data_IF_960822291649
#
_entry.id   IF_960822291649
#
_cell.length_a   1.000
_cell.length_b   1.000
_cell.length_c   1.000
_cell.angle_alpha   90.00
_cell.angle_beta   90.00
_cell.angle_gamma   90.00
#
_symmetry.space_group_name_H-M   'P 1'
#
loop_
_entity.id
_entity.type
_entity.pdbx_description
1 polymer ?
#
# COMPACT_ATOMS: atom_id res chain seq x y z
N UNK A 1 12.38 47.60 16.09
CA UNK A 1 11.66 46.67 14.92
C UNK A 1 12.56 45.14 15.17
N UNK A 2 11.54 43.91 15.63
CA UNK A 2 12.91 43.09 16.16
C UNK A 2 11.99 41.63 15.07
N UNK A 3 12.82 41.57 14.11
CA UNK A 3 12.51 40.34 13.03
C UNK A 3 12.17 38.84 13.54
N UNK A 4 11.04 38.74 14.03
CA UNK A 4 10.81 37.60 14.78
C UNK A 4 10.54 36.83 13.77
N UNK A 5 11.91 35.97 13.26
CA UNK A 5 11.95 34.50 11.85
C UNK A 5 11.07 33.77 12.74
N UNK A 6 10.20 33.73 12.05
CA UNK A 6 8.98 32.44 11.78
C UNK A 6 10.14 31.09 11.42
N UNK A 7 10.77 31.00 12.49
CA UNK A 7 11.00 28.94 11.88
C UNK A 7 9.79 28.18 11.65
N UNK A 8 9.61 27.26 10.50
CA UNK A 8 8.92 26.68 10.29
C UNK A 8 8.83 25.27 10.84
N UNK A 9 7.89 25.07 11.99
CA UNK A 9 7.83 23.74 12.01
C UNK A 9 7.99 22.79 11.56
N UNK A 10 8.86 22.38 10.92
CA UNK A 10 8.94 21.28 10.16
C UNK A 10 8.41 19.98 10.87
N UNK A 11 7.20 19.75 10.03
CA UNK A 11 6.11 18.63 10.46
C UNK A 11 6.80 17.58 10.84
N UNK A 12 6.46 17.19 11.93
CA UNK A 12 6.90 15.68 12.62
C UNK A 12 7.29 14.71 11.45
N UNK A 13 8.94 14.30 11.57
CA UNK A 13 9.29 13.52 10.68
C UNK A 13 8.98 11.76 10.56
N UNK A 14 8.03 11.41 10.82
CA UNK A 14 7.90 9.72 11.04
C UNK A 14 9.06 8.91 10.60
N UNK A 15 9.74 8.32 11.39
CA UNK A 15 10.37 7.44 11.38
C UNK A 15 9.92 5.44 10.38
N UNK A 16 10.90 5.26 10.52
CA UNK A 16 10.32 3.92 9.16
C UNK A 16 9.64 2.96 9.93
N UNK A 17 9.75 2.72 11.24
CA UNK A 17 8.49 2.17 11.93
C UNK A 17 6.81 2.60 11.81
N UNK A 18 7.14 3.92 11.68
CA UNK A 18 5.60 4.62 12.09
C UNK A 18 5.18 4.84 10.79
N UNK A 19 5.99 4.45 9.66
CA UNK A 19 5.67 4.73 8.48
C UNK A 19 5.29 3.12 7.90
N UNK A 20 5.86 2.62 8.47
CA UNK A 20 5.31 0.68 8.17
C UNK A 20 3.90 0.57 8.97
N UNK A 21 3.52 1.21 9.68
CA UNK A 21 2.51 0.97 10.91
C UNK A 21 0.95 1.69 9.97
N UNK A 22 1.04 2.67 9.45
CA UNK A 22 0.49 3.64 8.59
C UNK A 22 0.67 2.79 7.15
N UNK A 23 1.46 2.24 6.67
CA UNK A 23 0.76 1.49 5.52
C UNK A 23 0.36 0.19 5.74
N UNK A 24 0.70 -0.58 6.87
CA UNK A 24 -0.13 -1.42 7.58
C UNK A 24 -1.82 -1.56 7.12
N UNK A 25 -1.70 -0.38 8.32
CA UNK A 25 -3.66 -0.13 8.53
C UNK A 25 -4.19 0.38 7.61
N UNK A 26 -3.02 0.95 6.32
CA UNK A 26 -3.71 1.05 5.21
C UNK A 26 -4.20 -0.24 4.01
N UNK A 27 -3.09 -1.02 3.60
CA UNK A 27 -3.28 -2.14 3.56
C UNK A 27 -4.47 -3.35 4.07
N UNK A 28 -4.46 -3.22 5.45
CA UNK A 28 -5.70 -4.40 6.13
C UNK A 28 -6.87 -3.22 5.63
N UNK A 29 -7.14 -1.97 5.81
CA UNK A 29 -8.23 -1.09 5.50
C UNK A 29 -8.51 -1.58 3.66
N UNK A 30 -7.12 -1.26 3.04
CA UNK A 30 -7.85 -1.96 1.35
C UNK A 30 -8.37 -3.35 1.18
N UNK A 31 -7.90 -4.54 1.96
CA UNK A 31 -8.57 -5.51 2.60
C UNK A 31 -9.82 -5.70 2.71
N UNK A 32 -10.39 -5.39 3.95
CA UNK A 32 -11.79 -5.44 4.16
C UNK A 32 -12.68 -4.46 2.98
N UNK A 33 -12.51 -3.10 2.74
CA UNK A 33 -13.06 -3.03 1.77
C UNK A 33 -13.49 -3.82 0.30
N UNK A 34 -12.35 -4.64 -0.10
CA UNK A 34 -12.08 -5.25 -0.86
C UNK A 34 -13.08 -6.70 -0.46
N UNK A 35 -13.43 -7.02 0.85
CA UNK A 35 -14.31 -7.78 1.13
C UNK A 35 -15.39 -7.88 0.84
N UNK A 36 -16.09 -6.44 1.78
CA UNK A 36 -17.25 -5.72 1.97
C UNK A 36 -17.78 -6.05 0.20
N UNK A 37 -16.99 -5.63 -0.08
CA UNK A 37 -17.37 -5.02 -1.90
C UNK A 37 -17.53 -6.61 -2.44
N UNK A 38 -16.53 -7.63 -2.43
CA UNK A 38 -17.55 -8.91 -3.01
C UNK A 38 -18.79 -9.38 -1.85
N UNK A 39 -18.79 -9.33 -0.83
CA UNK A 39 -19.99 -9.59 0.05
C UNK A 39 -21.29 -8.81 -0.81
N UNK A 40 -21.11 -7.53 -1.10
CA UNK A 40 -22.34 -6.71 -1.74
C UNK A 40 -22.22 -5.94 -3.54
N UNK A 41 -21.07 -7.34 -4.31
CA UNK A 41 -21.15 -6.45 -5.20
C UNK A 41 -22.17 -6.98 -6.52
N UNK A 42 -23.40 -7.37 -5.74
CA UNK A 42 -24.58 -7.62 -6.48
C UNK A 42 -25.69 -6.77 -6.01
N UNK A 43 -25.37 -5.90 -5.13
CA UNK A 43 -25.99 -4.71 -4.76
C UNK A 43 -25.70 -3.65 -5.23
N UNK A 44 -26.33 -3.23 -6.32
CA UNK A 44 -25.39 -2.61 -7.74
C UNK A 44 -24.78 -0.78 -7.02
N UNK A 45 -25.46 -0.45 -6.26
CA UNK A 45 -25.29 1.17 -6.09
C UNK A 45 -23.88 0.68 -4.44
N UNK A 46 -24.20 0.20 -3.88
CA UNK A 46 -23.26 -0.17 -2.60
C UNK A 46 -22.35 -0.49 -3.28
N UNK A 47 -22.15 -1.62 -3.66
CA UNK A 47 -21.38 -2.62 -4.50
C UNK A 47 -20.11 -2.15 -4.70
N UNK A 48 -20.84 -0.70 -5.87
CA UNK A 48 -19.94 0.05 -7.16
C UNK A 48 -18.90 1.39 -5.98
N UNK A 49 -20.09 1.72 -4.97
CA UNK A 49 -19.35 2.52 -4.01
C UNK A 49 -18.18 2.15 -2.90
N UNK A 50 -18.24 0.62 -2.80
CA UNK A 50 -17.39 0.14 -2.12
C UNK A 50 -16.00 -0.19 -3.14
N UNK A 51 -16.25 -0.48 -4.43
CA UNK A 51 -15.46 -0.79 -5.31
C UNK A 51 -14.31 0.27 -5.88
N UNK A 52 -15.30 1.88 -6.04
CA UNK A 52 -14.68 2.82 -6.19
C UNK A 52 -13.73 3.32 -4.82
N UNK A 53 -14.15 3.02 -3.59
CA UNK A 53 -13.51 3.19 -2.35
C UNK A 53 -12.56 1.89 -2.30
N UNK A 54 -12.29 1.08 -2.80
CA UNK A 54 -11.23 0.28 -2.87
C UNK A 54 -10.00 0.54 -3.96
N UNK A 55 -10.57 1.30 -4.91
CA UNK A 55 -9.46 1.40 -6.21
C UNK A 55 -8.93 2.27 -5.28
N UNK A 56 -9.26 3.45 -4.71
CA UNK A 56 -8.83 4.76 -4.35
C UNK A 56 -7.82 4.59 -2.87
N UNK A 57 -7.95 3.39 -2.30
CA UNK A 57 -7.28 3.11 -1.33
C UNK A 57 -6.32 2.14 -2.44
N UNK A 58 -6.14 1.49 -2.82
CA UNK A 58 -5.37 0.77 -3.67
C UNK A 58 -4.04 1.46 -4.62
N UNK A 59 -4.65 2.53 -5.36
CA UNK A 59 -3.91 3.72 -5.82
C UNK A 59 -3.12 4.89 -4.88
N UNK A 60 -3.63 4.59 -3.60
CA UNK A 60 -3.15 5.73 -2.32
C UNK A 60 -1.88 4.69 -2.04
N UNK A 61 -2.33 3.48 -1.61
CA UNK A 61 -0.93 2.18 -1.21
C UNK A 61 -0.23 2.56 -2.34
N UNK A 62 -0.44 2.44 -3.68
CA UNK A 62 0.57 2.39 -4.46
C UNK A 62 1.54 3.75 -4.29
N UNK A 63 1.07 4.80 -4.73
CA UNK A 63 1.35 6.04 -4.35
C UNK A 63 2.80 5.93 -3.18
N UNK A 64 2.64 5.60 -2.01
CA UNK A 64 3.48 5.41 -0.82
C UNK A 64 4.38 4.14 -1.01
N UNK A 65 4.05 2.98 -1.78
CA UNK A 65 5.39 2.35 -1.79
C UNK A 65 6.12 1.97 -3.27
N UNK A 66 5.51 3.22 -4.37
CA UNK A 66 6.06 3.02 -5.66
C UNK A 66 7.49 3.49 -5.93
N UNK A 67 8.46 3.82 -4.93
CA UNK A 67 9.64 4.22 -4.96
C UNK A 67 10.30 3.16 -4.86
N UNK A 68 9.62 2.09 -3.78
CA UNK A 68 10.09 0.19 -3.51
C UNK A 68 10.10 -0.84 -4.60
N UNK A 69 8.68 -0.34 -5.03
CA UNK A 69 8.28 -1.35 -6.35
C UNK A 69 9.73 -0.85 -7.70
N UNK A 70 9.83 0.44 -7.67
CA UNK A 70 10.46 0.57 -8.80
C UNK A 70 11.78 -0.08 -8.74
N UNK A 71 12.51 0.48 -7.25
CA UNK A 71 13.31 -0.13 -6.61
C UNK A 71 13.84 -1.92 -7.06
N UNK A 72 12.96 -2.34 -6.78
CA UNK A 72 13.02 -3.77 -7.24
C UNK A 72 12.49 -4.05 -8.24
N UNK A 73 12.06 -3.07 -9.65
CA UNK A 73 11.62 -3.43 -10.98
C UNK A 73 12.84 -3.54 -11.46
N UNK A 74 13.92 -2.95 -11.32
CA UNK A 74 15.52 -2.98 -11.74
C UNK A 74 16.50 -3.76 -10.74
N UNK A 75 15.96 -4.27 -10.35
CA UNK A 75 16.54 -6.11 -9.70
C UNK A 75 16.40 -6.98 -10.65
N UNK A 76 17.23 -7.67 -11.26
CA UNK A 76 17.36 -8.55 -11.86
C UNK A 76 17.21 -9.70 -11.06
N UNK A 77 17.53 -9.97 -9.71
CA UNK A 77 17.24 -11.07 -8.75
C UNK A 77 15.78 -10.90 -8.17
N UNK A 78 14.73 -10.35 -8.24
CA UNK A 78 14.22 -9.75 -7.96
C UNK A 78 12.56 -10.64 -8.43
N UNK A 79 12.28 -11.46 -8.14
CA UNK A 79 10.95 -12.42 -8.94
C UNK A 79 9.49 -12.70 -7.90
N UNK A 80 8.48 -12.11 -7.89
CA UNK A 80 7.20 -12.72 -8.04
C UNK A 80 6.96 -13.39 -8.68
N UNK A 81 6.92 -15.01 -7.58
CA UNK A 81 6.48 -16.12 -7.82
C UNK A 81 5.06 -16.44 -8.05
N UNK A 82 5.25 -17.24 -8.91
CA UNK A 82 3.57 -18.00 -9.66
C UNK A 82 2.79 -16.35 -10.05
N UNK A 83 3.27 -14.83 -10.87
CA UNK A 83 2.88 -13.70 -11.56
C UNK A 83 3.59 -13.83 -12.33
N UNK A 84 2.35 -13.86 -13.70
CA UNK A 84 2.70 -13.45 -15.05
C UNK A 84 3.22 -11.94 -15.79
N UNK A 85 2.71 -11.13 -14.32
CA UNK A 85 2.53 -10.25 -14.86
C UNK A 85 4.13 -9.08 -14.20
N UNK A 86 4.90 -8.55 -15.21
CA UNK A 86 5.86 -7.35 -14.79
C UNK A 86 6.07 -6.58 -13.91
N UNK A 87 6.59 -6.17 -13.66
CA UNK A 87 6.66 -5.05 -12.05
C UNK A 87 6.21 -3.45 -12.84
N UNK A 88 6.87 -3.57 -13.99
CA UNK A 88 6.91 -1.96 -15.08
C UNK A 88 5.51 -2.00 -15.35
N UNK A 89 5.07 -3.23 -15.91
CA UNK A 89 3.65 -3.67 -16.39
C UNK A 89 2.65 -2.88 -15.74
N UNK A 90 2.88 -3.49 -14.05
CA UNK A 90 2.11 -2.88 -12.94
C UNK A 90 1.95 -1.49 -12.51
N UNK A 91 3.71 -1.02 -12.90
CA UNK A 91 3.55 0.36 -12.32
C UNK A 91 3.27 1.37 -12.96
N UNK A 92 3.12 0.82 -14.65
CA UNK A 92 2.40 1.94 -15.92
C UNK A 92 1.43 1.60 -15.47
N UNK A 93 0.31 0.75 -15.51
CA UNK A 93 -1.31 0.52 -15.03
C UNK A 93 -1.70 1.44 -14.20
N UNK A 94 -0.74 1.14 -12.75
CA UNK A 94 -1.07 1.98 -11.46
C UNK A 94 -1.06 3.63 -11.73
N UNK A 95 0.18 3.92 -12.18
CA UNK A 95 0.11 5.45 -12.89
C UNK A 95 -0.64 5.88 -13.59
N UNK A 96 -1.21 5.06 -14.23
CA UNK A 96 -2.12 5.74 -15.38
C UNK A 96 -3.81 5.83 -14.35
N UNK A 97 -3.95 4.24 -13.51
CA UNK A 97 -4.75 4.88 -12.58
C UNK A 97 -5.15 6.15 -11.84
N UNK A 98 -3.62 6.47 -11.39
CA UNK A 98 -3.29 7.97 -10.54
C UNK A 98 -3.59 8.93 -11.37
N UNK A 99 -3.16 8.81 -12.20
CA UNK A 99 -2.54 10.27 -12.99
C UNK A 99 -4.14 10.47 -14.08
N UNK A 100 -4.89 9.48 -14.53
CA UNK A 100 -5.72 9.69 -15.21
C UNK A 100 -7.15 9.10 -14.66
N UNK A 101 -7.25 8.90 -13.60
CA UNK A 101 -8.40 8.09 -13.24
C UNK A 101 -8.99 6.85 -13.42
N UNK A 102 -7.90 6.26 -14.44
CA UNK A 102 -8.63 5.06 -14.85
C UNK A 102 -9.12 4.10 -14.05
N UNK A 103 -10.50 3.35 -14.21
CA UNK A 103 -11.10 2.54 -13.45
C UNK A 103 -10.15 1.47 -14.29
N UNK A 104 -9.92 0.12 -13.24
CA UNK A 104 -9.58 -1.01 -13.39
C UNK A 104 -10.90 -2.18 -13.27
N UNK A 105 -10.31 -3.21 -13.94
CA UNK A 105 -11.62 -4.45 -13.71
C UNK A 105 -11.48 -4.77 -12.39
N UNK A 106 -12.63 -5.68 -12.15
CA UNK A 106 -12.22 -6.06 -10.35
C UNK A 106 -11.23 -7.40 -10.03
N UNK A 107 -10.90 -7.78 -10.99
CA UNK A 107 -10.07 -9.13 -11.18
C UNK A 107 -8.71 -8.20 -11.31
N UNK A 108 -8.52 -7.50 -11.87
CA UNK A 108 -7.11 -6.92 -12.39
C UNK A 108 -6.68 -5.95 -11.09
N UNK A 109 -7.88 -5.21 -10.46
CA UNK A 109 -7.64 -4.82 -9.17
C UNK A 109 -7.14 -5.51 -8.13
N UNK A 110 -7.73 -6.62 -7.88
CA UNK A 110 -7.28 -7.70 -6.93
C UNK A 110 -6.01 -8.67 -7.27
N UNK A 111 -5.55 -8.47 -8.19
CA UNK A 111 -4.20 -9.22 -8.77
C UNK A 111 -3.43 -7.82 -8.52
N UNK A 112 -3.54 -6.96 -8.96
CA UNK A 112 -2.59 -5.87 -8.13
C UNK A 112 -2.59 -5.88 -6.69
N UNK A 113 -3.90 -6.09 -5.83
CA UNK A 113 -3.75 -5.98 -4.48
C UNK A 113 -3.05 -7.13 -3.91
N UNK A 114 -3.00 -8.60 -4.61
CA UNK A 114 -2.19 -9.27 -4.10
C UNK A 114 -0.33 -9.01 -4.42
N UNK A 115 -0.40 -9.02 -5.30
CA UNK A 115 1.23 -8.15 -5.82
C UNK A 115 1.43 -7.27 -4.62
N UNK A 116 0.71 -6.38 -4.07
CA UNK A 116 1.20 -5.62 -3.26
C UNK A 116 1.53 -6.47 -1.68
N UNK A 117 0.73 -7.68 -1.38
CA UNK A 117 0.84 -8.14 -0.05
C UNK A 117 2.05 -9.22 -0.31
N UNK A 118 2.17 -9.53 -1.22
CA UNK A 118 3.74 -10.36 -2.08
C UNK A 118 4.95 -9.60 -1.29
N UNK A 119 4.49 -7.91 -1.71
CA UNK A 119 5.78 -6.99 -1.82
C UNK A 119 5.97 -6.77 -0.14
N UNK A 120 4.67 -6.56 0.88
CA UNK A 120 4.56 -5.96 1.81
C UNK A 120 5.16 -7.25 2.67
N UNK A 121 4.87 -9.16 2.37
CA UNK A 121 5.49 -10.01 2.73
C UNK A 121 6.92 -9.75 3.01
N UNK A 122 7.49 -9.75 1.66
CA UNK A 122 8.67 -10.06 1.49
C UNK A 122 10.17 -9.02 1.93
N UNK A 123 8.99 -7.43 1.97
CA UNK A 123 9.97 -6.48 2.60
C UNK A 123 9.40 -6.28 4.21
N UNK A 124 9.34 -7.22 5.07
CA UNK A 124 8.79 -7.31 6.47
C UNK A 124 7.75 -6.55 7.05
N UNK A 125 7.32 -5.69 5.94
CA UNK A 125 6.23 -4.86 6.22
C UNK A 125 4.86 -5.28 6.41
N UNK A 126 4.80 -6.85 7.17
CA UNK A 126 3.56 -7.53 7.47
C UNK A 126 3.79 -7.93 8.72
N UNK A 127 4.93 -7.92 9.03
CA UNK A 127 5.86 -8.84 10.12
C UNK A 127 6.07 -7.40 11.60
N UNK A 128 4.98 -6.47 11.73
CA UNK A 128 5.07 -5.52 12.33
C UNK A 128 4.80 -5.80 14.14
N UNK A 129 3.82 -7.20 13.42
CA UNK A 129 3.08 -7.73 14.85
C UNK A 129 3.68 -8.98 15.35
N UNK A 130 4.98 -10.03 14.60
CA UNK A 130 5.46 -10.81 14.99
C UNK A 130 6.84 -10.22 16.53
N UNK A 131 7.22 -9.26 15.56
CA UNK A 131 8.28 -8.71 16.37
C UNK A 131 8.00 -8.42 18.46
N UNK A 132 7.13 -8.25 18.28
CA UNK A 132 6.16 -7.14 19.75
C UNK A 132 5.88 -8.30 20.31
N UNK A 133 5.57 -9.59 19.95
CA UNK A 133 5.73 -10.85 20.88
C UNK A 133 6.61 -11.23 20.82
N UNK A 134 8.02 -10.61 20.82
CA UNK A 134 9.47 -11.32 21.27
C UNK A 134 9.95 -10.34 22.13
N UNK A 135 9.52 -9.50 21.58
CA UNK A 135 9.92 -7.88 23.06
C UNK A 135 9.06 -8.15 24.38
N UNK A 136 8.50 -9.44 24.85
CA UNK A 136 7.93 -9.84 26.04
C UNK A 136 9.26 -10.43 26.72
N UNK A 137 10.42 -10.38 25.91
CA UNK A 137 11.16 -11.07 27.05
C UNK A 137 12.05 -10.25 27.58
N UNK A 138 11.85 -9.30 27.87
CA UNK A 138 12.91 -8.50 28.97
C UNK A 138 14.10 -8.30 28.70
N UNK A 139 14.35 -7.41 28.04
CA UNK A 139 15.72 -6.69 28.10
C UNK A 139 15.54 -5.13 27.45
N UNK A 140 16.07 -3.61 28.20
CA UNK A 140 15.51 -2.43 28.32
C UNK A 140 16.98 -2.23 27.65
N UNK A 141 17.98 -1.56 26.28
CA UNK A 141 18.62 -0.52 26.31
C UNK A 141 18.35 0.00 24.72
#
# INVERSE_FOLDING_TARGET
>A
MSDDGQKAEFGEVWGEYDWKRVLLAQYELCQETHKSYLQLRFNGKQGMRLYDYFLGLLAGLYGDIRPKIHAASQDDNFKIEGQAVKLDVLMRVMDEVRSRGVRLKPDAAVEIFNIFGEFFERWGLTKVEKDNKKRKDGTMY
#
